data_IF_865710683319
#
_entry.id   IF_865710683319
#
_cell.length_a   1.000
_cell.length_b   1.000
_cell.length_c   1.000
_cell.angle_alpha   90.00
_cell.angle_beta   90.00
_cell.angle_gamma   90.00
#
_symmetry.space_group_name_H-M   'P 1'
#
loop_
_entity.id
_entity.type
_entity.pdbx_description
1 polymer ?
#
# COMPACT_ATOMS: atom_id res chain seq x y z
N UNK A 1 4.72 19.47 5.72
CA UNK A 1 4.17 18.35 6.10
C UNK A 1 4.00 17.50 7.26
N UNK A 2 2.47 16.70 7.49
CA UNK A 2 2.54 16.10 9.01
C UNK A 2 2.52 14.81 8.59
N UNK A 3 3.68 13.99 9.14
CA UNK A 3 3.40 12.70 9.39
C UNK A 3 2.86 12.02 10.46
N UNK A 4 1.95 10.86 9.80
CA UNK A 4 0.88 10.38 10.70
C UNK A 4 1.27 9.03 10.61
N UNK A 5 0.85 8.77 11.84
CA UNK A 5 1.32 6.93 12.19
C UNK A 5 1.01 6.49 12.94
N UNK A 6 0.57 4.93 13.66
CA UNK A 6 -0.47 4.53 14.90
C UNK A 6 0.15 4.76 16.07
N UNK A 7 0.92 5.14 16.45
CA UNK A 7 1.73 5.68 17.57
C UNK A 7 0.92 7.11 18.07
N UNK A 8 1.01 8.11 16.71
CA UNK A 8 -0.03 9.52 16.80
C UNK A 8 -1.31 9.42 17.18
N UNK A 9 -2.15 8.60 16.34
CA UNK A 9 -3.06 8.45 15.89
C UNK A 9 -3.81 7.32 15.07
N UNK A 10 -4.95 6.61 15.87
CA UNK A 10 -5.57 5.82 15.37
C UNK A 10 -6.63 6.17 13.67
N UNK A 11 -6.02 5.38 12.62
CA UNK A 11 -6.81 5.86 11.84
C UNK A 11 -7.72 5.23 11.30
N UNK A 12 -8.04 3.74 12.29
CA UNK A 12 -9.62 3.04 11.92
C UNK A 12 -10.63 3.49 12.67
N UNK A 13 -10.19 4.99 13.91
CA UNK A 13 -11.02 5.90 14.07
C UNK A 13 -11.63 6.52 13.44
N UNK A 14 -12.50 7.12 12.73
CA UNK A 14 -13.66 7.97 12.01
C UNK A 14 -13.33 9.52 12.76
N UNK A 15 -13.40 9.17 13.89
CA UNK A 15 -13.48 10.46 14.52
C UNK A 15 -11.83 11.22 14.67
N UNK A 16 -11.23 10.39 14.81
CA UNK A 16 -9.87 11.07 14.44
C UNK A 16 -9.44 11.09 12.90
N UNK A 17 -9.94 10.56 11.88
CA UNK A 17 -10.06 10.90 10.65
C UNK A 17 -9.94 12.49 10.47
N UNK A 18 -11.50 12.61 10.70
CA UNK A 18 -12.60 14.05 10.60
C UNK A 18 -11.40 14.68 11.57
N UNK A 19 -10.92 14.85 12.74
CA UNK A 19 -10.42 16.02 13.20
C UNK A 19 -8.99 16.21 12.46
N UNK A 20 -8.21 15.24 12.04
CA UNK A 20 -7.29 15.87 11.13
C UNK A 20 -7.68 16.25 9.96
N UNK A 21 -8.55 15.95 9.05
CA UNK A 21 -8.34 16.47 7.90
C UNK A 21 -9.24 18.23 8.27
N UNK A 22 -9.93 18.19 8.73
CA UNK A 22 -10.72 19.45 8.95
C UNK A 22 -9.79 20.33 9.81
N UNK A 23 -8.48 20.11 10.77
CA UNK A 23 -7.62 20.75 11.55
C UNK A 23 -6.50 21.37 10.40
N UNK A 24 -6.23 20.09 9.23
CA UNK A 24 -4.70 20.62 8.79
C UNK A 24 -4.82 21.09 7.13
N UNK A 25 -6.45 20.27 6.58
CA UNK A 25 -6.94 20.92 5.40
C UNK A 25 -6.36 20.92 4.13
N UNK A 26 -5.59 19.20 4.03
CA UNK A 26 -4.12 19.13 3.40
C UNK A 26 -4.57 19.08 1.90
N UNK A 27 -3.16 19.39 1.06
CA UNK A 27 -3.82 19.40 -0.31
C UNK A 27 -3.78 18.47 -1.08
N UNK A 28 -2.36 17.67 -0.39
CA UNK A 28 -2.48 16.08 -0.79
C UNK A 28 -2.08 15.23 0.08
N UNK A 29 -2.86 14.04 0.08
CA UNK A 29 -2.72 12.66 1.14
C UNK A 29 -1.95 11.82 0.46
N UNK A 30 -0.81 11.06 1.12
CA UNK A 30 -0.35 10.02 0.56
C UNK A 30 -0.79 8.65 1.40
N UNK A 31 -1.64 7.96 1.28
CA UNK A 31 -1.85 7.22 2.22
C UNK A 31 -1.02 5.62 2.06
N UNK A 32 -0.19 5.75 3.15
CA UNK A 32 0.53 4.86 2.89
C UNK A 32 0.49 3.63 3.87
N UNK A 33 -0.89 3.85 4.34
CA UNK A 33 -1.39 2.46 5.88
C UNK A 33 -2.07 1.14 5.04
N UNK A 34 -1.27 0.05 5.88
CA UNK A 34 -1.43 -1.30 4.86
C UNK A 34 -1.48 -2.13 5.96
N UNK A 35 -2.17 -3.03 6.26
CA UNK A 35 -1.84 -4.44 6.81
C UNK A 35 -1.95 -5.47 5.51
N UNK A 36 -0.35 -5.29 5.43
CA UNK A 36 0.58 -6.09 4.30
C UNK A 36 0.79 -7.57 4.06
N UNK A 37 0.84 -8.38 5.78
CA UNK A 37 0.97 -9.81 6.23
C UNK A 37 -0.41 -10.33 5.53
N UNK A 38 0.10 -11.17 4.86
CA UNK A 38 -1.06 -12.28 4.02
C UNK A 38 -1.51 -12.80 5.38
N UNK A 39 -0.70 -13.63 6.24
CA UNK A 39 -1.54 -14.49 6.84
C UNK A 39 -2.30 -13.87 8.09
N UNK A 40 -2.11 -12.99 8.26
CA UNK A 40 -2.62 -11.66 9.44
C UNK A 40 -3.83 -11.67 8.90
N UNK A 41 -4.06 -11.43 7.15
CA UNK A 41 -4.97 -10.78 6.55
C UNK A 41 -6.37 -11.80 6.51
N UNK A 42 -5.46 -13.36 6.27
CA UNK A 42 -6.44 -14.27 6.16
C UNK A 42 -7.06 -14.58 7.89
N UNK A 43 -6.07 -15.02 9.00
CA UNK A 43 -6.69 -14.87 10.02
C UNK A 43 -7.29 -13.61 10.52
N UNK A 44 -7.35 -12.22 10.48
CA UNK A 44 -7.87 -11.10 11.09
C UNK A 44 -9.16 -10.90 9.63
N UNK A 45 -9.57 -11.04 8.71
CA UNK A 45 -10.21 -10.46 7.50
C UNK A 45 -10.70 -9.16 8.00
N UNK A 46 -11.75 -9.19 9.34
CA UNK A 46 -12.23 -8.10 9.53
C UNK A 46 -11.47 -6.62 9.96
N UNK A 47 -10.21 -7.22 10.58
CA UNK A 47 -8.99 -6.21 10.84
C UNK A 47 -8.45 -5.61 9.42
N UNK A 48 -7.91 -6.50 8.51
CA UNK A 48 -7.72 -6.41 7.38
C UNK A 48 -8.85 -5.44 6.19
N UNK A 49 -9.82 -5.37 6.62
CA UNK A 49 -10.89 -4.73 5.97
C UNK A 49 -10.69 -3.68 6.61
N UNK A 50 -10.98 -3.04 7.77
CA UNK A 50 -10.95 -1.94 8.51
C UNK A 50 -9.56 -1.18 8.02
N UNK A 51 -8.12 -1.64 7.86
CA UNK A 51 -7.15 -1.34 7.68
C UNK A 51 -7.10 -0.85 5.92
N UNK A 52 -7.58 -1.57 5.56
CA UNK A 52 -7.20 -1.21 4.11
C UNK A 52 -8.09 -0.78 3.11
N UNK A 53 -9.18 -1.15 3.75
CA UNK A 53 -10.52 -0.31 2.68
C UNK A 53 -11.49 0.57 3.11
N UNK A 54 -11.44 0.56 4.70
CA UNK A 54 -12.50 1.39 5.46
C UNK A 54 -11.48 2.91 5.56
N UNK A 55 -10.42 2.67 5.96
CA UNK A 55 -9.84 4.29 5.82
C UNK A 55 -9.87 4.87 4.56
N UNK A 56 -9.25 4.08 3.14
CA UNK A 56 -9.24 5.16 2.57
C UNK A 56 -10.86 5.73 2.17
N UNK A 57 -12.23 4.71 2.16
CA UNK A 57 -13.56 4.92 2.09
C UNK A 57 -13.77 5.91 3.20
N UNK A 58 -13.38 5.82 4.57
CA UNK A 58 -13.78 7.24 5.35
C UNK A 58 -13.09 8.20 4.82
N UNK A 59 -11.88 8.35 4.21
CA UNK A 59 -11.41 9.52 4.24
C UNK A 59 -12.20 10.22 3.35
N UNK A 60 -12.49 9.82 1.83
CA UNK A 60 -13.49 10.38 0.99
C UNK A 60 -14.75 10.56 1.08
N UNK A 61 -15.55 9.61 1.99
CA UNK A 61 -16.85 10.31 2.57
C UNK A 61 -16.60 11.69 3.45
N UNK A 62 -15.23 11.60 4.36
CA UNK A 62 -15.64 12.94 5.06
C UNK A 62 -14.80 14.18 3.81
N UNK A 63 -14.30 13.78 2.49
CA UNK A 63 -13.84 14.87 1.69
C UNK A 63 -15.22 15.41 1.10
N UNK A 64 -16.27 14.47 0.73
CA UNK A 64 -17.43 15.04 0.16
C UNK A 64 -18.36 15.22 1.01
N UNK A 65 -18.76 15.02 2.31
CA UNK A 65 -18.87 15.15 3.34
C UNK A 65 -18.98 17.02 3.65
N UNK A 66 -17.67 17.47 3.70
CA UNK A 66 -17.26 18.74 4.35
C UNK A 66 -16.70 18.90 2.76
N UNK A 67 -17.09 18.68 1.76
CA UNK A 67 -16.13 19.63 0.71
C UNK A 67 -14.98 20.16 0.63
N UNK A 68 -13.96 18.96 1.09
CA UNK A 68 -12.71 18.96 1.10
C UNK A 68 -12.35 19.01 -0.11
N UNK A 69 -10.84 19.93 -0.18
CA UNK A 69 -10.30 19.68 -1.90
C UNK A 69 -9.02 18.92 -1.59
N UNK A 70 -8.55 17.97 -1.94
CA UNK A 70 -7.53 17.49 -1.70
C UNK A 70 -6.83 16.19 -2.77
N UNK A 71 -5.77 16.10 -3.39
CA UNK A 71 -5.07 14.96 -4.06
C UNK A 71 -4.95 14.00 -3.26
N UNK A 72 -5.46 12.30 -4.05
CA UNK A 72 -4.80 11.55 -2.90
C UNK A 72 -3.97 10.21 -3.78
N UNK A 73 -2.68 9.73 -3.09
CA UNK A 73 -1.99 8.98 -3.90
C UNK A 73 -2.42 7.79 -2.74
N UNK A 74 -3.00 6.31 -3.58
CA UNK A 74 -2.89 5.33 -2.64
C UNK A 74 -1.82 4.66 -3.31
N UNK A 75 -0.99 3.71 -2.19
CA UNK A 75 -0.13 2.66 -2.24
C UNK A 75 -1.32 1.26 -2.73
N UNK A 76 -0.74 0.34 -3.78
CA UNK A 76 -1.81 -0.72 -3.68
C UNK A 76 -0.69 -1.80 -4.03
N UNK A 77 -0.72 -2.67 -4.75
CA UNK A 77 0.14 -4.24 -4.52
C UNK A 77 0.37 -4.75 -6.35
N UNK A 78 1.62 -5.30 -6.77
CA UNK A 78 1.85 -6.10 -7.62
C UNK A 78 1.18 -7.25 -7.38
N UNK A 79 1.02 -7.88 -6.14
CA UNK A 79 0.20 -9.21 -5.99
C UNK A 79 -0.81 -9.93 -6.80
N UNK A 80 -1.41 -8.57 -7.46
CA UNK A 80 -2.39 -8.90 -8.48
C UNK A 80 -2.23 -9.82 -9.93
N UNK A 81 -1.16 -9.73 -10.38
CA UNK A 81 -0.14 -10.13 -11.44
C UNK A 81 -0.28 -11.91 -11.22
N UNK A 82 -0.90 -12.55 -11.64
CA UNK A 82 -0.26 -14.05 -11.89
C UNK A 82 0.22 -14.60 -13.78
N UNK A 83 1.35 -13.76 -14.23
CA UNK A 83 2.11 -14.30 -15.40
C UNK A 83 2.41 -15.78 -15.07
N UNK A 84 1.81 -16.82 -15.87
CA UNK A 84 2.67 -17.79 -15.55
C UNK A 84 3.66 -18.33 -16.79
N UNK A 85 3.60 -16.74 -17.47
CA UNK A 85 5.28 -16.99 -18.24
C UNK A 85 6.40 -16.01 -18.05
N UNK A 86 7.39 -15.06 -18.50
CA UNK A 86 7.93 -14.34 -18.40
C UNK A 86 7.50 -13.30 -18.58
N UNK A 87 6.25 -12.28 -19.13
CA UNK A 87 5.83 -11.34 -19.53
C UNK A 87 6.05 -10.40 -18.60
N UNK A 88 6.05 -9.11 -19.17
CA UNK A 88 5.87 -8.14 -18.13
C UNK A 88 4.33 -7.60 -18.05
N UNK A 89 4.01 -7.77 -16.85
CA UNK A 89 2.73 -7.04 -16.29
C UNK A 89 2.15 -5.76 -16.42
N UNK A 90 1.46 -5.63 -17.04
CA UNK A 90 1.24 -3.75 -17.61
C UNK A 90 -0.26 -3.68 -16.21
N UNK A 91 -0.58 -2.68 -15.98
CA UNK A 91 -1.83 -1.73 -15.84
C UNK A 91 -2.95 -2.50 -15.84
N UNK A 92 -3.38 -2.86 -17.03
CA UNK A 92 -3.97 -3.53 -18.03
C UNK A 92 -4.56 -4.76 -17.64
N UNK A 93 -3.44 -6.01 -17.26
CA UNK A 93 -2.81 -7.18 -17.06
C UNK A 93 -4.24 -7.87 -16.26
N UNK A 94 -4.83 -8.68 -16.30
CA UNK A 94 -5.32 -9.49 -16.01
C UNK A 94 -5.06 -9.66 -14.34
N UNK A 95 -6.03 -9.38 -12.96
CA UNK A 95 -6.08 -9.44 -12.03
C UNK A 95 -6.59 -10.79 -11.44
N UNK A 96 -5.87 -11.36 -10.68
CA UNK A 96 -6.46 -12.22 -9.78
C UNK A 96 -6.35 -12.39 -8.63
N UNK A 97 -7.09 -12.56 -7.79
CA UNK A 97 -7.13 -12.47 -6.25
C UNK A 97 -6.69 -14.10 -6.08
N UNK A 98 -6.40 -13.84 -5.30
CA UNK A 98 -5.03 -15.21 -4.41
C UNK A 98 -5.75 -15.55 -2.85
N UNK A 99 -5.83 -14.25 -2.30
CA UNK A 99 -6.06 -13.85 -0.93
C UNK A 99 -6.92 -12.71 -0.19
N UNK A 100 -7.20 -13.34 1.04
CA UNK A 100 -7.32 -11.61 1.34
C UNK A 100 -7.25 -10.43 1.19
N UNK A 101 -6.10 -10.10 1.32
CA UNK A 101 -5.28 -8.82 1.34
C UNK A 101 -5.08 -8.14 -0.29
N UNK A 102 -4.87 -8.98 -1.19
CA UNK A 102 -5.42 -8.70 -2.67
C UNK A 102 -6.65 -8.28 -2.84
N UNK A 103 -7.75 -8.90 -2.28
CA UNK A 103 -9.13 -8.49 -2.33
C UNK A 103 -9.18 -6.98 -1.77
N UNK A 104 -8.95 -6.77 -0.67
CA UNK A 104 -9.14 -5.57 0.55
C UNK A 104 -8.05 -4.36 -0.37
N UNK A 105 -7.15 -4.72 -1.25
CA UNK A 105 -6.28 -3.84 -2.32
C UNK A 105 -6.81 -3.22 -3.52
N UNK A 106 -7.56 -4.60 -4.03
CA UNK A 106 -8.38 -3.82 -4.90
C UNK A 106 -9.46 -3.28 -4.80
N UNK A 107 -10.20 -4.05 -3.48
CA UNK A 107 -11.29 -2.98 -3.21
C UNK A 107 -11.14 -1.39 -2.78
N UNK A 108 -10.05 -1.39 -2.14
CA UNK A 108 -9.59 0.02 -2.00
C UNK A 108 -9.05 0.84 -3.50
N UNK A 109 -8.43 -0.17 -4.42
CA UNK A 109 -8.58 1.18 -5.79
C UNK A 109 -9.47 0.95 -6.51
N UNK A 110 -10.76 0.71 -6.54
CA UNK A 110 -12.26 0.71 -6.76
C UNK A 110 -12.83 1.68 -6.20
N UNK A 111 -12.62 2.40 -4.86
CA UNK A 111 -12.78 3.18 -3.85
C UNK A 111 -11.55 4.40 -4.33
N UNK A 112 -10.80 4.66 -4.71
CA UNK A 112 -9.92 5.69 -4.94
C UNK A 112 -9.99 5.91 -6.77
N UNK A 113 -9.96 4.98 -7.71
CA UNK A 113 -10.53 4.94 -8.80
C UNK A 113 -11.75 6.13 -8.95
N UNK A 114 -12.88 5.67 -8.01
CA UNK A 114 -14.36 6.70 -8.05
C UNK A 114 -14.13 8.03 -7.62
N UNK A 115 -12.93 8.09 -7.04
CA UNK A 115 -12.23 9.51 -6.72
C UNK A 115 -11.43 10.17 -7.26
N UNK A 116 -11.23 9.86 -8.95
CA UNK A 116 -9.91 10.03 -9.37
C UNK A 116 -8.79 10.38 -8.90
N UNK A 117 -8.37 9.56 -7.79
CA UNK A 117 -7.13 9.32 -7.57
C UNK A 117 -5.79 8.70 -8.11
N UNK A 118 -4.61 9.16 -7.57
CA UNK A 118 -3.33 8.04 -7.99
C UNK A 118 -2.96 6.82 -7.65
N UNK A 119 -2.87 5.73 -8.09
CA UNK A 119 -2.88 4.65 -7.64
C UNK A 119 -1.47 3.74 -8.37
N UNK A 120 -0.33 3.37 -6.82
CA UNK A 120 0.51 2.59 -7.08
C UNK A 120 0.61 1.81 -6.79
N UNK A 121 0.58 0.32 -7.97
CA UNK A 121 0.73 -1.25 -7.74
C UNK A 121 2.44 -1.14 -7.53
N UNK A 122 2.55 -1.63 -6.74
CA UNK A 122 4.05 -1.72 -6.12
C UNK A 122 4.44 -2.43 -5.83
N UNK A 123 5.45 -3.18 -5.34
CA UNK A 123 6.56 -3.57 -4.22
C UNK A 123 7.48 -2.97 -3.87
N UNK A 124 8.15 -3.07 -2.62
CA UNK A 124 9.39 -2.34 -2.12
C UNK A 124 10.47 -3.13 -1.10
N UNK A 125 11.69 -3.07 -1.83
CA UNK A 125 12.76 -3.09 -0.94
C UNK A 125 13.53 -2.14 -0.22
N UNK A 126 14.34 -2.77 1.14
CA UNK A 126 14.81 -1.69 1.94
C UNK A 126 15.54 -2.55 2.96
N UNK A 127 15.99 -1.85 3.78
CA UNK A 127 16.71 -2.59 5.20
C UNK A 127 15.82 -2.67 6.10
N UNK A 128 14.58 -2.18 6.26
CA UNK A 128 14.08 -2.76 7.10
C UNK A 128 13.89 -3.88 7.56
N UNK A 129 14.40 -4.25 9.13
CA UNK A 129 14.14 -5.54 9.50
C UNK A 129 12.67 -6.65 9.12
N UNK A 130 11.90 -5.87 8.86
CA UNK A 130 10.35 -6.88 8.37
C UNK A 130 10.52 -7.02 7.07
N UNK A 131 11.15 -6.29 6.11
CA UNK A 131 11.80 -6.67 4.40
C UNK A 131 12.18 -8.02 4.53
N UNK A 132 11.20 -8.53 3.19
CA UNK A 132 12.00 -10.18 2.60
C UNK A 132 13.35 -9.61 2.50
N UNK A 133 13.96 -8.75 1.95
CA UNK A 133 15.18 -8.23 1.24
C UNK A 133 15.94 -8.24 2.57
N UNK A 134 16.25 -7.53 3.50
CA UNK A 134 16.44 -7.90 5.11
C UNK A 134 17.05 -9.45 5.13
N UNK A 135 15.46 -9.82 5.36
CA UNK A 135 15.36 -11.65 5.35
C UNK A 135 16.44 -12.19 5.06
N UNK A 136 16.36 -12.22 3.59
CA UNK A 136 17.77 -12.75 2.33
C UNK A 136 19.30 -12.53 3.13
N UNK A 137 19.23 -10.86 3.33
CA UNK A 137 20.15 -10.55 3.40
C UNK A 137 21.40 -10.77 4.65
N UNK A 138 20.05 -10.96 5.60
CA UNK A 138 20.76 -11.66 7.49
C UNK A 138 20.62 -13.11 6.67
N UNK A 139 20.37 -13.98 6.10
CA UNK A 139 20.66 -14.85 6.02
C UNK A 139 21.99 -15.40 5.53
N UNK A 140 22.53 -14.89 4.20
CA UNK A 140 23.78 -14.91 3.46
C UNK A 140 24.64 -14.33 4.65
N UNK A 141 24.34 -12.47 5.35
CA UNK A 141 25.98 -12.75 5.88
C UNK A 141 26.22 -13.54 7.12
N UNK A 142 24.76 -14.18 8.14
CA UNK A 142 25.18 -14.59 9.29
C UNK A 142 25.77 -16.19 8.66
N UNK A 143 26.07 -16.59 7.62
CA UNK A 143 26.69 -17.79 6.88
C UNK A 143 25.78 -19.12 7.37
N UNK A 144 24.55 -19.04 7.89
CA UNK A 144 23.91 -20.06 8.60
C UNK A 144 23.77 -21.41 7.88
N UNK A 145 24.24 -22.19 8.69
CA UNK A 145 24.20 -23.78 7.61
C UNK A 145 22.67 -24.15 7.70
N UNK A 146 21.87 -23.36 8.12
CA UNK A 146 20.36 -23.90 8.15
C UNK A 146 20.22 -23.82 6.07
N UNK A 147 19.52 -24.67 5.90
CA UNK A 147 19.27 -24.70 3.99
C UNK A 147 17.77 -23.97 4.32
N UNK A 148 17.51 -23.20 3.49
CA UNK A 148 16.55 -22.41 2.82
C UNK A 148 16.20 -22.75 1.77
N UNK A 149 14.53 -22.44 1.14
CA UNK A 149 14.22 -22.66 -0.08
C UNK A 149 13.21 -21.78 -0.72
N UNK A 150 13.67 -20.56 -1.81
CA UNK A 150 13.35 -19.46 -2.27
C UNK A 150 12.10 -20.24 -3.37
N UNK A 151 11.13 -19.40 -3.72
CA UNK A 151 10.49 -19.69 -5.07
C UNK A 151 11.79 -18.89 -6.11
N UNK A 152 12.19 -20.24 -7.28
CA UNK A 152 12.22 -19.60 -8.31
C UNK A 152 11.66 -19.10 -9.62
N UNK A 153 10.15 -19.27 -9.65
CA UNK A 153 8.79 -19.00 -10.53
C UNK A 153 8.50 -17.93 -10.06
N UNK A 154 9.17 -17.18 -9.29
CA UNK A 154 8.04 -16.06 -8.61
C UNK A 154 9.14 -14.65 -9.25
N UNK A 155 8.65 -13.96 -9.74
CA UNK A 155 9.22 -12.72 -10.56
C UNK A 155 8.68 -11.45 -9.79
N UNK A 156 9.17 -10.37 -9.66
CA UNK A 156 8.90 -9.14 -8.95
C UNK A 156 9.64 -7.85 -9.23
N UNK A 157 9.08 -6.93 -9.26
CA UNK A 157 9.73 -5.57 -9.72
C UNK A 157 9.74 -4.73 -8.49
N UNK A 158 10.75 -5.02 -7.22
CA UNK A 158 10.41 -3.82 -6.58
C UNK A 158 11.06 -2.78 -6.56
N UNK A 159 10.65 -1.77 -5.93
CA UNK A 159 11.13 -0.30 -6.44
C UNK A 159 11.66 0.01 -4.67
N UNK A 160 12.96 1.06 -4.89
CA UNK A 160 13.25 1.83 -3.22
C UNK A 160 12.57 3.06 -3.17
N UNK A 161 11.65 2.35 -1.82
CA UNK A 161 11.04 4.11 -1.20
C UNK A 161 11.41 5.36 -1.58
N UNK A 162 12.79 5.75 -1.66
CA UNK A 162 13.12 6.85 -2.12
C UNK A 162 13.03 6.99 -3.93
N UNK A 163 13.18 6.31 -4.43
CA UNK A 163 13.13 6.38 -5.70
C UNK A 163 11.89 6.62 -6.29
N UNK A 164 10.32 6.09 -5.38
CA UNK A 164 8.80 6.54 -5.19
C UNK A 164 8.71 7.69 -5.34
N UNK A 165 9.06 7.86 -3.35
CA UNK A 165 9.54 9.51 -3.00
C UNK A 165 9.58 10.57 -4.04
N UNK A 166 10.99 10.44 -4.87
CA UNK A 166 11.26 11.44 -6.20
C UNK A 166 9.95 11.26 -7.34
N UNK A 167 9.39 10.31 -7.85
CA UNK A 167 8.48 9.67 -8.82
C UNK A 167 7.13 10.41 -8.40
N UNK A 168 7.16 10.47 -6.91
CA UNK A 168 5.45 11.33 -6.47
C UNK A 168 5.90 12.53 -6.41
N UNK A 169 7.37 12.78 -6.04
CA UNK A 169 7.68 14.72 -5.97
C UNK A 169 7.98 15.05 -7.50
N UNK A 170 8.00 14.24 -8.27
CA UNK A 170 8.14 14.88 -9.88
C UNK A 170 6.74 14.83 -10.35
N UNK A 171 5.80 13.98 -9.80
CA UNK A 171 4.37 14.48 -10.56
C UNK A 171 3.35 15.51 -9.95
N UNK A 172 3.95 15.77 -8.48
CA UNK A 172 3.70 16.74 -7.80
C UNK A 172 3.76 17.75 -8.31
N UNK A 173 5.51 18.23 -8.02
CA UNK A 173 5.87 19.74 -8.79
C UNK A 173 5.62 20.04 -10.32
N UNK A 174 5.97 18.90 -11.25
CA UNK A 174 5.47 19.28 -12.95
C UNK A 174 4.70 19.15 -13.46
N UNK A 175 3.05 19.26 -12.57
CA UNK A 175 2.01 19.52 -13.29
C UNK A 175 1.34 20.59 -13.03
#
# INVERSE_FOLDING_TARGET
HTGLNKRKCSLTDLSNIKKILLQNKPDLIINCVALTNIDTCEKLPKESYNINVNIPKNIFNIKKKYKLFFKFIQFSTDQFYDSKFDFENKESSTIKINNIYTRHKLLAEKICIKNKSLIFRTNFFGKQKTSFSHWVYTRFKNKTKKKFYLFSDVCFSPLRATKIANIIKYIIFNK
#
